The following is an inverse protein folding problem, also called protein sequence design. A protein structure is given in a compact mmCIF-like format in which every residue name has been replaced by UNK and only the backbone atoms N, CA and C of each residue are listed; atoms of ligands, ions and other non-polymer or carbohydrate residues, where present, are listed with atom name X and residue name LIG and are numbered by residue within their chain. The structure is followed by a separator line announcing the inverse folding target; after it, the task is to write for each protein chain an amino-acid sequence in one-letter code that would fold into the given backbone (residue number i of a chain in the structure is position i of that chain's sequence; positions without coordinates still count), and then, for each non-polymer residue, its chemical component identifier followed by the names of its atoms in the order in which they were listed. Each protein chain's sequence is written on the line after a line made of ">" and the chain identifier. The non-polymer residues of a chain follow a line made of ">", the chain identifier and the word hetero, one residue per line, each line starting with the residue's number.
data_IF_417146484730
#
_entry.id   IF_417146484730
#
_cell.length_a   1.000
_cell.length_b   1.000
_cell.length_c   1.000
_cell.angle_alpha   90.00
_cell.angle_beta   90.00
_cell.angle_gamma   90.00
#
_symmetry.space_group_name_H-M   'P 1'
#
loop_
_entity.id
_entity.type
_entity.pdbx_description
1 polymer ?
#
# COMPACT_ATOMS: atom_id res chain seq x y z
N UNK A 1 -11.55 31.58 -1.84
CA UNK A 1 -11.26 30.27 -0.94
C UNK A 1 -10.32 29.71 -1.75
N UNK A 2 -8.80 29.62 -0.80
CA UNK A 2 -7.92 29.26 -1.69
C UNK A 2 -7.48 27.65 -1.45
N UNK A 3 -8.23 26.88 -2.29
CA UNK A 3 -8.15 25.19 -1.87
C UNK A 3 -6.75 24.83 -2.02
N UNK A 4 -6.20 23.84 -1.45
CA UNK A 4 -5.39 22.57 -1.72
C UNK A 4 -5.43 21.77 -1.14
N UNK A 5 -4.49 20.71 -2.30
CA UNK A 5 -4.95 19.21 -2.18
C UNK A 5 -3.95 18.55 -1.45
N UNK A 6 -4.07 17.52 -0.77
CA UNK A 6 -3.11 16.90 -0.48
C UNK A 6 -3.43 14.88 -0.70
N UNK A 7 -2.88 14.01 -1.29
CA UNK A 7 -2.99 12.91 -1.77
C UNK A 7 -2.67 12.07 -0.79
N UNK A 8 -3.27 11.40 -0.13
CA UNK A 8 -3.17 10.46 1.01
C UNK A 8 -3.66 8.93 0.03
N UNK A 9 -2.55 8.24 0.14
CA UNK A 9 -3.44 6.77 -0.90
C UNK A 9 -2.21 5.44 0.38
N UNK A 10 -2.53 4.74 0.08
CA UNK A 10 -1.56 3.05 0.16
C UNK A 10 -1.83 2.10 -1.23
N UNK A 11 -1.07 1.42 -1.59
CA UNK A 11 -1.25 0.36 -1.91
C UNK A 11 -0.54 -1.19 -1.50
N UNK A 12 -1.28 -2.27 -2.13
CA UNK A 12 -0.50 -3.87 -1.50
C UNK A 12 0.82 -4.23 -1.95
N UNK A 13 1.56 -3.07 -2.81
CA UNK A 13 3.07 -3.33 -3.34
C UNK A 13 3.93 -2.78 -2.84
N UNK A 14 5.49 -2.98 -3.04
CA UNK A 14 6.28 -2.72 -1.90
C UNK A 14 6.55 -1.13 -3.01
N UNK A 15 6.53 -1.50 -4.44
CA UNK A 15 6.72 -0.27 -5.72
C UNK A 15 6.26 1.04 -5.65
N UNK A 16 6.98 1.93 -5.60
CA UNK A 16 6.15 3.48 -5.17
C UNK A 16 5.23 3.73 -6.52
N UNK A 17 5.74 2.63 -8.03
CA UNK A 17 5.06 3.29 -9.05
C UNK A 17 3.97 2.62 -9.17
N UNK A 18 3.64 1.96 -7.91
CA UNK A 18 1.71 1.26 -8.35
C UNK A 18 1.30 2.73 -8.24
N UNK A 19 1.59 3.57 -7.84
CA UNK A 19 0.85 4.82 -7.39
C UNK A 19 1.31 5.97 -8.63
N UNK A 20 1.66 6.02 -9.62
CA UNK A 20 1.63 6.42 -10.62
C UNK A 20 0.33 7.05 -11.88
N UNK A 21 -0.52 5.94 -11.50
CA UNK A 21 -2.11 6.05 -11.93
C UNK A 21 -2.68 6.97 -11.09
N UNK A 22 -2.53 7.16 -10.04
CA UNK A 22 -3.30 7.80 -8.94
C UNK A 22 -2.89 9.61 -9.28
N UNK A 23 -1.58 9.34 -8.90
CA UNK A 23 -0.79 10.58 -9.08
C UNK A 23 -0.92 11.12 -10.31
N UNK A 24 -1.12 10.99 -11.42
CA UNK A 24 -1.81 11.46 -13.12
C UNK A 24 -2.79 11.98 -12.77
N UNK A 25 -4.33 11.33 -11.71
CA UNK A 25 -5.29 11.97 -11.58
C UNK A 25 -5.39 13.20 -10.89
N UNK A 26 -4.30 13.08 -10.01
CA UNK A 26 -4.50 14.48 -8.76
C UNK A 26 -3.73 15.43 -9.97
N UNK A 27 -2.80 15.39 -10.59
CA UNK A 27 -2.24 16.25 -11.57
C UNK A 27 -3.01 16.92 -12.24
N UNK A 28 -3.97 15.87 -12.78
CA UNK A 28 -5.21 16.67 -13.72
C UNK A 28 -5.99 17.44 -12.80
N UNK A 29 -6.19 16.99 -11.78
CA UNK A 29 -7.12 17.77 -11.04
C UNK A 29 -6.16 18.90 -10.71
N UNK A 30 -5.55 19.07 -10.32
CA UNK A 30 -4.49 20.47 -9.71
C UNK A 30 -4.80 21.24 -11.10
N UNK A 31 -4.07 20.43 -12.14
CA UNK A 31 -4.67 21.52 -13.35
C UNK A 31 -5.69 22.24 -14.01
N UNK A 32 -6.70 21.54 -13.75
CA UNK A 32 -7.94 21.40 -14.21
C UNK A 32 -8.96 22.69 -13.02
N UNK A 33 -8.52 22.41 -11.52
CA UNK A 33 -9.55 22.98 -10.85
C UNK A 33 -8.71 24.47 -10.42
N UNK A 34 -7.22 24.34 -10.22
CA UNK A 34 -6.33 25.29 -9.88
C UNK A 34 -5.91 25.23 -8.83
N UNK A 35 -6.56 24.31 -7.58
CA UNK A 35 -5.98 23.97 -6.46
C UNK A 35 -4.92 23.19 -6.59
N UNK A 36 -3.65 23.73 -6.09
CA UNK A 36 -2.62 23.10 -5.43
C UNK A 36 -2.14 21.85 -4.75
N UNK A 37 -1.76 20.78 -5.54
CA UNK A 37 -1.25 19.38 -4.83
C UNK A 37 0.10 20.16 -4.00
N UNK A 38 -0.18 20.17 -2.30
CA UNK A 38 0.82 20.23 -1.54
C UNK A 38 1.15 19.31 -0.89
N UNK A 39 1.26 18.06 -0.95
CA UNK A 39 1.60 17.04 -0.61
C UNK A 39 1.14 15.75 -1.29
N UNK A 40 2.04 14.20 -1.03
CA UNK A 40 1.55 12.92 -1.70
C UNK A 40 2.21 12.14 -0.36
N UNK A 41 1.15 11.80 0.66
CA UNK A 41 1.24 10.50 1.28
C UNK A 41 1.07 9.20 1.36
N UNK A 42 1.79 8.78 0.24
CA UNK A 42 2.15 7.69 0.13
C UNK A 42 2.53 6.17 0.53
N UNK A 43 2.09 5.31 1.41
CA UNK A 43 2.29 4.40 1.67
C UNK A 43 2.29 2.96 0.72
N UNK A 44 3.18 2.42 0.62
CA UNK A 44 3.80 1.09 -0.07
C UNK A 44 3.13 0.20 1.03
N UNK A 45 2.80 -1.33 0.59
CA UNK A 45 2.43 -2.71 1.23
C UNK A 45 1.89 -1.77 2.37
N UNK A 46 1.00 -1.24 2.30
CA UNK A 46 0.37 -0.23 3.25
C UNK A 46 -0.54 -1.56 4.78
N UNK A 47 -0.76 -2.91 3.92
CA UNK A 47 -0.94 -3.99 5.18
C UNK A 47 -0.18 -4.08 6.28
N UNK A 48 1.16 -3.97 5.56
CA UNK A 48 2.08 -4.05 7.35
C UNK A 48 2.08 -3.18 8.37
N UNK A 49 1.21 -2.18 7.58
CA UNK A 49 0.56 -1.15 9.09
C UNK A 49 0.39 -2.11 10.44
N UNK A 50 -0.27 -3.08 10.14
CA UNK A 50 -1.08 -3.90 11.35
C UNK A 50 -0.04 -5.29 11.58
N UNK A 51 0.81 -5.18 11.23
CA UNK A 51 2.20 -6.38 11.48
C UNK A 51 3.01 -5.93 13.08
N UNK A 52 2.64 -6.52 14.01
CA UNK A 52 3.21 -6.82 15.00
C UNK A 52 4.78 -6.47 15.06
N UNK A 53 5.79 -7.81 14.84
CA UNK A 53 7.03 -7.54 14.21
C UNK A 53 7.50 -6.18 14.02
N UNK A 54 6.54 -5.41 13.20
CA UNK A 54 7.13 -4.01 12.39
C UNK A 54 6.82 -3.09 13.26
N UNK A 55 5.99 -3.40 14.11
CA UNK A 55 5.63 -1.99 15.20
C UNK A 55 6.87 -0.97 14.88
N UNK A 56 7.67 -0.84 15.11
CA UNK A 56 9.40 0.03 15.33
C UNK A 56 9.08 1.09 13.94
N UNK A 57 9.01 0.26 13.10
CA UNK A 57 8.73 0.91 11.98
C UNK A 57 8.01 1.54 11.44
N UNK A 58 6.44 1.20 11.36
CA UNK A 58 4.97 1.87 11.72
C UNK A 58 5.21 2.77 12.18
N UNK A 59 5.80 3.16 13.94
CA UNK A 59 5.84 4.04 14.27
C UNK A 59 6.41 5.56 13.60
N UNK A 60 7.58 5.10 13.01
CA UNK A 60 8.09 6.09 11.95
C UNK A 60 7.09 6.51 11.32
N UNK A 61 6.81 5.66 10.77
CA UNK A 61 6.02 6.19 9.15
C UNK A 61 4.41 7.17 10.44
N UNK A 62 4.09 6.77 11.35
CA UNK A 62 3.01 7.59 11.57
C UNK A 62 3.38 8.56 11.78
N UNK A 63 4.69 8.93 13.05
CA UNK A 63 4.80 10.06 12.73
C UNK A 63 5.18 10.88 11.89
N UNK A 64 6.09 10.65 10.82
CA UNK A 64 5.73 11.07 9.54
C UNK A 64 4.65 11.74 8.96
N UNK A 65 3.51 10.86 9.37
CA UNK A 65 2.02 11.71 8.44
C UNK A 65 1.89 12.19 9.54
N UNK A 66 2.16 12.25 10.87
CA UNK A 66 1.54 13.51 12.21
C UNK A 66 2.57 14.58 11.78
N UNK A 67 4.01 14.29 11.18
CA UNK A 67 4.62 15.95 10.42
C UNK A 67 4.12 16.72 9.27
N UNK A 68 3.47 15.66 8.57
CA UNK A 68 3.29 16.09 7.32
C UNK A 68 2.22 17.00 7.95
N UNK A 69 0.82 16.60 8.26
CA UNK A 69 0.11 17.71 9.13
C UNK A 69 0.53 19.02 9.66
N UNK A 70 1.41 19.16 10.45
CA UNK A 70 2.26 20.00 11.07
C UNK A 70 2.76 20.79 9.84
N UNK A 71 3.54 20.45 9.47
CA UNK A 71 4.17 21.26 7.99
C UNK A 71 3.21 21.62 6.59
N UNK A 72 1.59 21.19 6.93
CA UNK A 72 0.54 21.63 6.08
C UNK A 72 0.25 22.75 6.76
N UNK A 73 0.13 22.88 8.23
CA UNK A 73 -0.59 24.01 8.90
C UNK A 73 0.79 24.79 8.99
N UNK A 74 1.53 24.85 8.96
CA UNK A 74 2.71 25.95 9.21
C UNK A 74 3.41 26.28 7.89
N UNK A 75 3.58 25.32 6.98
CA UNK A 75 4.68 25.60 5.87
C UNK A 75 3.42 25.86 4.67
N UNK A 76 2.50 25.55 4.51
CA UNK A 76 1.39 25.00 3.42
C UNK A 76 1.62 24.11 2.49
N UNK A 77 2.35 23.69 2.97
CA UNK A 77 2.70 21.95 1.67
C UNK A 77 3.63 21.15 3.13
N UNK A 78 3.45 19.73 2.93
CA UNK A 78 4.71 18.80 2.72
C UNK A 78 5.99 18.78 2.52
N UNK A 79 6.57 18.50 3.05
CA UNK A 79 8.46 18.52 2.97
C UNK A 79 8.67 17.25 1.68
N UNK A 80 9.66 17.14 0.94
CA UNK A 80 10.15 15.95 0.40
C UNK A 80 10.75 14.95 1.00
N UNK A 81 11.49 15.59 2.32
CA UNK A 81 11.74 14.46 3.44
C UNK A 81 10.77 13.85 4.24
N UNK A 82 9.51 14.28 4.29
CA UNK A 82 8.56 13.69 5.47
C UNK A 82 7.93 12.41 4.24
N UNK A 83 6.98 13.22 2.83
CA UNK A 83 7.13 12.22 1.93
C UNK A 83 7.87 11.05 2.11
N UNK A 84 8.77 11.30 1.76
CA UNK A 84 9.99 9.90 1.24
C UNK A 84 10.13 9.06 2.59
N UNK A 85 10.17 9.81 3.87
CA UNK A 85 9.93 8.68 4.90
C UNK A 85 8.54 7.96 4.77
N UNK A 86 7.76 8.43 4.79
CA UNK A 86 6.24 7.70 4.17
C UNK A 86 6.22 6.96 3.10
N UNK A 87 7.10 7.12 2.07
CA UNK A 87 6.87 6.04 1.06
C UNK A 87 7.92 4.93 1.11
N UNK A 88 9.11 5.24 2.06
CA UNK A 88 9.65 4.05 1.87
C UNK A 88 9.00 3.05 2.52
N UNK A 89 9.26 1.63 1.93
CA UNK A 89 8.90 0.25 2.40
C UNK A 89 9.18 -0.05 3.70
N UNK A 90 8.45 -0.63 4.39
CA UNK A 90 8.80 -1.06 5.73
C UNK A 90 9.40 -2.52 5.61
N UNK A 91 9.65 -3.49 4.69
CA UNK A 91 10.60 -4.60 4.46
C UNK A 91 10.76 -4.52 2.68
N UNK A 92 11.93 -5.06 2.75
CA UNK A 92 12.39 -5.64 1.39
C UNK A 92 11.14 -6.26 0.63
N UNK A 93 11.34 -6.07 -0.43
CA UNK A 93 10.74 -6.69 -1.53
C UNK A 93 10.25 -8.07 -1.62
N UNK A 94 11.80 -8.59 -1.62
CA UNK A 94 11.83 -10.54 -1.52
C UNK A 94 11.48 -10.49 -0.32
N UNK A 95 11.76 -9.86 1.12
CA UNK A 95 11.23 -10.68 2.49
C UNK A 95 9.14 -10.36 2.45
N UNK A 96 9.28 -9.29 1.89
CA UNK A 96 7.29 -8.96 1.51
C UNK A 96 6.63 -10.08 0.11
N UNK A 97 7.20 -10.55 -0.31
CA UNK A 97 7.23 -11.77 -1.22
C UNK A 97 7.57 -13.24 -0.66
N UNK A 98 8.02 -13.36 0.43
CA UNK A 98 7.69 -14.55 0.70
C UNK A 98 7.18 -14.43 1.91
N UNK A 99 6.46 -13.29 2.61
CA UNK A 99 5.71 -13.40 3.30
C UNK A 99 4.41 -13.61 2.94
N UNK A 100 3.95 -13.36 1.97
CA UNK A 100 3.02 -13.65 0.91
C UNK A 100 2.42 -14.70 0.71
N UNK A 101 3.88 -15.11 0.12
CA UNK A 101 3.52 -16.40 -0.50
C UNK A 101 3.00 -17.67 0.79
N UNK A 102 4.03 -17.40 2.03
CA UNK A 102 3.31 -17.99 3.48
C UNK A 102 2.23 -18.11 3.45
N UNK A 103 1.28 -17.21 3.60
CA UNK A 103 0.07 -16.90 4.01
C UNK A 103 -0.75 -17.34 2.37
N UNK A 104 -0.68 -17.57 1.40
CA UNK A 104 -0.88 -18.03 0.50
C UNK A 104 -0.31 -19.97 0.54
N UNK A 105 0.10 -19.88 1.49
CA UNK A 105 0.61 -21.46 0.89
C UNK A 105 -0.40 -22.11 2.23
N UNK A 106 -0.75 -21.35 3.24
CA UNK A 106 -1.61 -21.59 4.56
C UNK A 106 -3.01 -21.87 4.42
N UNK A 107 -3.39 -20.79 3.46
CA UNK A 107 -4.86 -20.79 2.75
C UNK A 107 -4.90 -21.48 1.80
N UNK A 108 -4.15 -22.50 0.91
CA UNK A 108 -4.05 -23.44 0.60
C UNK A 108 -4.32 -24.51 1.40
N UNK A 109 -3.40 -24.87 2.17
CA UNK A 109 -3.60 -26.37 2.48
C UNK A 109 -4.53 -26.32 3.56
N UNK A 110 -5.11 -24.95 3.84
CA UNK A 110 -6.42 -24.94 4.43
C UNK A 110 -8.44 -25.21 3.65
N UNK A 111 -7.73 -25.67 2.42
CA UNK A 111 -8.93 -26.17 1.69
C UNK A 111 -8.28 -27.47 1.48
N UNK A 112 -9.77 -28.36 2.82
CA UNK A 112 -9.88 -29.54 2.59
C UNK A 112 -9.86 -29.96 1.36
N UNK A 113 -9.36 -31.52 1.21
CA UNK A 113 -9.11 -32.44 -0.07
C UNK A 113 -11.06 -33.22 -0.29
N UNK A 114 -11.45 -32.31 0.35
CA UNK A 114 -13.37 -32.74 -0.29
C UNK A 114 -13.85 -32.29 -1.03
N UNK A 115 -13.02 -31.21 -2.20
CA UNK A 115 -13.21 -30.96 -3.29
C UNK A 115 -12.29 -31.33 -4.08
N UNK A 116 -11.47 -32.60 -4.24
CA UNK A 116 -11.32 -33.07 -5.62
C UNK A 116 -12.81 -33.79 -5.95
N UNK A 117 -12.90 -33.42 -7.16
CA UNK A 117 -13.76 -33.85 -8.01
C UNK A 117 -13.42 -35.67 -8.08
N UNK A 118 -14.37 -36.63 -7.96
CA UNK A 118 -13.83 -37.91 -8.03
C UNK A 118 -13.89 -38.18 -9.46
N UNK A 119 -12.47 -38.69 -9.79
CA UNK A 119 -11.83 -39.00 -10.98
C UNK A 119 -13.14 -40.15 -11.66
N UNK A 120 -13.81 -39.92 -12.73
CA UNK A 120 -14.29 -41.06 -13.09
C UNK A 120 -14.15 -42.54 -13.26
N UNK A 121 -14.68 -43.09 -12.63
CA UNK A 121 -14.79 -45.03 -12.49
C UNK A 121 -14.83 -44.94 -13.64
N UNK A 122 -13.98 -45.73 -14.60
CA UNK A 122 -14.15 -46.54 -16.07
C UNK A 122 -15.22 -47.63 -15.58
N UNK A 123 -16.19 -47.95 -16.30
CA UNK A 123 -17.23 -48.90 -15.90
C UNK A 123 -16.62 -50.09 -17.04
N UNK A 124 -15.58 -50.68 -16.80
CA UNK A 124 -15.28 -51.71 -17.53
C UNK A 124 -16.74 -52.61 -17.96
N UNK A 125 -16.93 -52.53 -19.08
CA UNK A 125 -18.23 -53.74 -19.64
C UNK A 125 -17.73 -54.83 -19.95
N UNK A 126 -18.13 -56.20 -19.19
CA UNK A 126 -18.18 -57.18 -19.73
C UNK A 126 -19.13 -57.70 -21.29
#
# INVERSE_FOLDING_TARGET
>A
MNRKMVLISNCGFPEVSHFDGIRHVFRHMERSSGAPLIGELLMPAGQLLRVEPLKEKVHVVLQAAHRAGIEVARDGRVSQETEAQIQKSLLPADELAKMANRIWDSLLQGITPSQKTPKGQKKEEN
#
